data_IF_038198979575
#
_entry.id   IF_038198979575
#
_cell.length_a   1.000
_cell.length_b   1.000
_cell.length_c   1.000
_cell.angle_alpha   90.00
_cell.angle_beta   90.00
_cell.angle_gamma   90.00
#
_symmetry.space_group_name_H-M   'P 1'
#
loop_
_entity.id
_entity.type
_entity.pdbx_description
1 polymer ?
#
# COMPACT_ATOMS: atom_id res chain seq x y z
N UNK A 1 -26.47 5.42 12.17
CA UNK A 1 -25.14 4.36 11.72
C UNK A 1 -24.02 5.25 11.23
N UNK A 2 -23.09 6.40 12.07
CA UNK A 2 -22.15 6.75 11.85
C UNK A 2 -20.76 5.87 11.50
N UNK A 3 -20.51 5.79 10.36
CA UNK A 3 -19.33 5.01 9.79
C UNK A 3 -17.97 5.90 9.84
N UNK A 4 -17.41 5.27 11.01
CA UNK A 4 -16.21 5.75 11.36
C UNK A 4 -15.62 6.93 10.18
N UNK A 5 -15.74 7.67 9.99
CA UNK A 5 -14.99 8.78 8.82
C UNK A 5 -13.41 9.55 9.34
N UNK A 6 -13.03 8.92 10.88
CA UNK A 6 -11.61 9.14 11.59
C UNK A 6 -10.95 8.27 10.22
N UNK A 7 -10.79 8.17 8.95
CA UNK A 7 -9.66 7.36 8.20
C UNK A 7 -8.14 6.85 9.33
N UNK A 8 -8.06 5.30 9.33
CA UNK A 8 -7.74 4.31 10.08
C UNK A 8 -5.95 5.03 10.14
N UNK A 9 -5.96 5.99 11.35
CA UNK A 9 -4.53 6.64 12.08
C UNK A 9 -3.71 5.78 11.51
N UNK A 10 -3.67 4.08 11.28
CA UNK A 10 -2.75 3.07 11.63
C UNK A 10 -2.89 2.59 9.97
N UNK A 11 -1.63 2.49 9.30
CA UNK A 11 -1.65 1.90 7.80
C UNK A 11 -1.91 0.73 8.14
N UNK A 12 -1.02 -0.14 9.00
CA UNK A 12 -0.90 -1.50 9.55
C UNK A 12 -2.55 -1.99 9.69
N UNK A 13 -3.52 -1.33 10.43
CA UNK A 13 -4.86 -1.91 10.00
C UNK A 13 -5.47 -1.89 8.66
N UNK A 14 -5.39 -0.87 8.00
CA UNK A 14 -5.87 -0.53 6.79
C UNK A 14 -4.37 -1.19 5.61
N UNK A 15 -3.45 -2.08 5.70
CA UNK A 15 -2.91 -3.19 4.97
C UNK A 15 -3.42 -4.37 5.40
N UNK A 16 -3.55 -4.85 6.67
CA UNK A 16 -4.32 -5.35 6.90
C UNK A 16 -5.70 -6.39 6.41
N UNK A 17 -6.43 -4.98 6.57
CA UNK A 17 -7.81 -4.98 5.33
C UNK A 17 -7.36 -4.93 3.93
N UNK A 18 -6.72 -4.58 3.43
CA UNK A 18 -6.67 -4.63 1.93
C UNK A 18 -5.98 -6.20 1.73
N UNK A 19 -4.61 -6.84 2.36
CA UNK A 19 -3.93 -8.02 2.63
C UNK A 19 -4.62 -8.93 3.54
N UNK A 20 -5.27 -9.25 4.07
CA UNK A 20 -6.03 -10.42 4.96
C UNK A 20 -4.75 -11.61 4.83
N UNK A 21 -4.59 -11.78 5.94
CA UNK A 21 -3.76 -13.19 6.33
C UNK A 21 -3.77 -14.23 5.63
N UNK A 22 -5.01 -14.36 5.17
CA UNK A 22 -5.47 -15.23 4.83
C UNK A 22 -5.54 -15.87 3.21
N UNK A 23 -5.02 -14.69 2.59
CA UNK A 23 -4.38 -14.22 1.33
C UNK A 23 -2.94 -14.58 0.84
N UNK A 24 -2.11 -14.79 1.94
CA UNK A 24 -1.05 -15.29 2.35
C UNK A 24 -0.19 -14.36 1.61
N UNK A 25 0.20 -13.24 0.89
CA UNK A 25 0.48 -12.26 0.65
C UNK A 25 0.91 -11.50 1.34
N UNK A 26 2.69 -11.14 1.11
CA UNK A 26 3.19 -10.09 1.82
C UNK A 26 3.15 -8.95 1.42
N UNK A 27 2.63 -7.71 2.15
CA UNK A 27 2.31 -6.70 1.65
C UNK A 27 3.43 -5.68 1.09
N UNK A 28 4.71 -5.98 1.73
CA UNK A 28 5.83 -5.42 1.60
C UNK A 28 7.13 -6.15 -0.09
N UNK A 29 6.32 -7.21 0.09
CA UNK A 29 6.72 -8.33 -1.03
C UNK A 29 5.44 -7.97 -2.11
N UNK A 30 4.74 -7.83 -2.31
CA UNK A 30 3.89 -7.29 -3.25
C UNK A 30 4.34 -5.94 -3.81
N UNK A 31 4.04 -5.50 -2.62
CA UNK A 31 4.73 -3.48 -3.10
C UNK A 31 5.88 -3.76 -4.32
N UNK A 32 6.95 -4.33 -3.37
CA UNK A 32 8.36 -4.10 -4.45
C UNK A 32 7.72 -5.04 -6.06
N UNK A 33 6.62 -6.46 -5.82
CA UNK A 33 6.68 -6.92 -7.38
C UNK A 33 5.65 -6.21 -8.09
N UNK A 34 4.87 -4.99 -7.45
CA UNK A 34 4.26 -3.76 -8.37
C UNK A 34 5.40 -3.26 -8.58
N UNK A 35 5.83 -2.58 -7.56
CA UNK A 35 6.65 -1.51 -8.75
C UNK A 35 7.81 -1.86 -9.39
N UNK A 36 8.30 -3.41 -9.34
CA UNK A 36 8.80 -3.60 -10.03
C UNK A 36 8.50 -4.18 -11.60
N UNK A 37 7.09 -4.44 -11.62
CA UNK A 37 6.52 -4.82 -12.62
C UNK A 37 6.14 -3.66 -13.74
N UNK A 38 6.08 -2.40 -12.80
CA UNK A 38 6.50 -1.06 -13.47
C UNK A 38 7.41 -0.76 -13.91
N UNK A 39 8.56 -1.01 -13.69
CA UNK A 39 10.00 -0.52 -13.87
C UNK A 39 10.14 0.81 -12.74
N UNK A 40 9.59 0.74 -11.11
CA UNK A 40 9.50 2.62 -10.76
C UNK A 40 10.35 1.78 -9.24
N UNK A 41 10.72 2.83 -8.93
CA UNK A 41 11.69 2.84 -8.03
C UNK A 41 11.13 3.39 -6.67
N UNK A 42 11.04 3.12 -5.07
CA UNK A 42 10.53 3.52 -4.67
C UNK A 42 11.18 5.09 -4.11
N UNK A 43 12.47 5.20 -4.33
CA UNK A 43 13.29 5.80 -3.37
C UNK A 43 13.50 6.99 -4.93
N UNK A 44 13.39 6.78 -5.73
CA UNK A 44 13.30 8.00 -7.17
C UNK A 44 11.87 8.55 -7.60
N UNK A 45 10.84 8.01 -7.58
CA UNK A 45 9.64 8.06 -7.93
C UNK A 45 8.67 7.47 -6.94
N UNK A 46 8.96 8.46 -5.44
CA UNK A 46 7.78 8.01 -4.58
C UNK A 46 6.24 8.44 -5.10
N UNK A 47 5.63 9.74 -5.62
CA UNK A 47 4.89 9.45 -6.11
C UNK A 47 4.19 8.75 -6.80
N UNK A 48 4.83 8.17 -7.92
CA UNK A 48 4.62 7.33 -9.05
C UNK A 48 4.29 6.13 -8.45
N UNK A 49 5.15 5.67 -7.10
CA UNK A 49 5.02 4.71 -6.56
C UNK A 49 4.21 4.64 -6.14
N UNK A 50 3.61 5.29 -4.67
CA UNK A 50 2.44 5.14 -4.38
C UNK A 50 0.67 5.15 -5.56
N UNK A 51 0.96 5.96 -6.07
CA UNK A 51 -0.01 5.35 -7.51
C UNK A 51 -0.62 4.52 -7.94
N UNK A 52 0.80 3.77 -8.40
CA UNK A 52 0.74 2.36 -8.81
C UNK A 52 0.22 1.39 -7.89
N UNK A 53 0.91 1.47 -6.15
CA UNK A 53 0.23 0.83 -5.56
C UNK A 53 -1.34 0.92 -5.16
N UNK A 54 -1.92 1.66 -5.26
CA UNK A 54 -3.35 2.31 -5.19
C UNK A 54 -4.03 1.66 -6.62
N UNK A 55 -3.23 1.98 -7.72
CA UNK A 55 -3.92 1.21 -8.78
C UNK A 55 -3.84 0.16 -8.64
N UNK A 56 -2.56 -0.77 -8.27
CA UNK A 56 -2.84 -2.01 -8.37
C UNK A 56 -3.84 -2.67 -7.24
N UNK A 57 -4.12 -2.11 -5.85
CA UNK A 57 -4.86 -2.55 -5.24
C UNK A 57 -5.60 -1.17 -4.52
N UNK A 58 -6.91 -0.91 -4.76
CA UNK A 58 -7.80 0.26 -4.85
C UNK A 58 -8.61 0.20 -3.39
N UNK A 59 -8.48 -1.16 -2.53
CA UNK A 59 -8.66 -0.74 -1.58
C UNK A 59 -7.38 -0.80 -0.41
N UNK A 60 -6.34 -0.16 -0.93
CA UNK A 60 -4.84 0.26 -0.69
C UNK A 60 -5.55 1.75 0.03
N UNK A 61 -5.50 2.21 0.71
CA UNK A 61 -5.62 4.03 1.31
C UNK A 61 -4.16 4.47 0.98
N UNK A 62 -4.01 6.07 1.33
CA UNK A 62 -2.79 6.53 0.66
C UNK A 62 -1.89 6.59 1.93
N UNK A 63 -2.01 6.36 3.45
CA UNK A 63 -1.21 6.22 4.22
C UNK A 63 -0.64 4.90 3.99
N UNK A 64 -1.29 3.69 4.08
CA UNK A 64 -0.81 2.60 3.83
C UNK A 64 0.30 2.60 2.58
N UNK A 65 -0.90 2.99 1.37
CA UNK A 65 0.70 2.89 0.38
C UNK A 65 1.71 3.88 -0.11
N UNK A 66 1.85 5.00 0.77
CA UNK A 66 2.88 6.16 1.43
C UNK A 66 3.97 5.05 2.78
N UNK A 67 2.94 4.12 3.46
CA UNK A 67 4.28 3.58 4.36
C UNK A 67 5.05 2.34 3.79
N UNK A 68 4.09 1.75 2.84
CA UNK A 68 4.96 0.48 1.90
C UNK A 68 5.87 0.90 1.60
N UNK A 69 5.53 2.46 0.38
CA UNK A 69 6.94 2.66 -0.31
C UNK A 69 8.01 3.60 0.32
N UNK A 70 7.99 4.05 1.86
CA UNK A 70 8.77 4.62 2.94
C UNK A 70 9.66 3.24 3.41
N UNK A 71 9.29 1.98 3.24
CA UNK A 71 9.71 0.87 3.11
C UNK A 71 10.44 0.11 3.21
N UNK A 72 10.46 0.37 2.07
CA UNK A 72 11.21 -0.05 0.38
C UNK A 72 12.04 0.77 -0.18
N UNK A 73 12.46 1.85 0.16
CA UNK A 73 13.66 3.15 0.23
C UNK A 73 14.71 2.21 1.08
#
# INVERSE_FOLDING_TARGET
MAANILGNPNPLDSINKAFPAAKGIDPLQWAADVLSAKGLSASNNTIKSIKALRDAEPSLDLNSAVYLVNRLK
#
